data_IF_222079936949
#
_entry.id   IF_222079936949
#
_cell.length_a   1.000
_cell.length_b   1.000
_cell.length_c   1.000
_cell.angle_alpha   90.00
_cell.angle_beta   90.00
_cell.angle_gamma   90.00
#
_symmetry.space_group_name_H-M   'P 1'
#
loop_
_entity.id
_entity.type
_entity.pdbx_description
1 polymer ?
#
# COMPACT_ATOMS: atom_id res chain seq x y z
N UNK A 1 -17.34 -22.53 -27.46
CA UNK A 1 -17.92 -21.57 -26.51
C UNK A 1 -17.44 -22.55 -25.57
N UNK A 2 -17.96 -23.71 -24.82
CA UNK A 2 -17.65 -24.50 -23.56
C UNK A 2 -16.43 -24.82 -23.86
N UNK A 3 -15.77 -25.48 -24.93
CA UNK A 3 -14.55 -26.25 -24.96
C UNK A 3 -13.55 -25.37 -24.87
N UNK A 4 -13.29 -23.96 -24.88
CA UNK A 4 -12.71 -22.44 -25.06
C UNK A 4 -12.47 -22.12 -23.40
N UNK A 5 -13.92 -21.80 -22.55
CA UNK A 5 -13.96 -21.70 -21.37
C UNK A 5 -13.43 -22.84 -20.63
N UNK A 6 -13.22 -23.90 -21.34
CA UNK A 6 -12.60 -25.10 -20.10
C UNK A 6 -11.21 -25.32 -20.43
N UNK A 7 -10.69 -24.95 -21.73
CA UNK A 7 -9.00 -24.84 -21.90
C UNK A 7 -8.62 -23.34 -21.30
N UNK A 8 -9.09 -22.68 -21.02
CA UNK A 8 -8.80 -21.55 -20.48
C UNK A 8 -9.14 -21.56 -18.72
N UNK A 9 -9.90 -22.67 -18.35
CA UNK A 9 -9.98 -22.77 -17.25
C UNK A 9 -8.86 -23.55 -16.74
N UNK A 10 -8.51 -24.31 -17.65
CA UNK A 10 -7.43 -25.68 -17.06
C UNK A 10 -5.70 -24.88 -17.30
N UNK A 11 -6.07 -23.76 -18.37
CA UNK A 11 -4.70 -23.13 -18.40
C UNK A 11 -4.37 -22.27 -17.06
N UNK A 12 -5.44 -21.57 -16.68
CA UNK A 12 -5.48 -20.98 -15.42
C UNK A 12 -5.14 -21.41 -14.01
N UNK A 13 -5.84 -22.83 -13.72
CA UNK A 13 -5.69 -23.39 -12.70
C UNK A 13 -4.11 -24.24 -12.87
N UNK A 14 -3.56 -24.40 -13.90
CA UNK A 14 -2.15 -24.54 -13.96
C UNK A 14 -0.99 -23.96 -13.91
N UNK A 15 -1.45 -22.30 -14.11
CA UNK A 15 -0.53 -21.39 -13.72
C UNK A 15 -0.80 -20.77 -12.52
N UNK A 16 -1.97 -20.80 -11.94
CA UNK A 16 -2.48 -20.62 -10.17
C UNK A 16 -1.66 -21.49 -9.30
N UNK A 17 -1.14 -22.50 -10.14
CA UNK A 17 -0.64 -24.13 -9.11
C UNK A 17 0.02 -22.85 -7.72
N UNK A 18 0.10 -23.12 -7.11
CA UNK A 18 0.85 -22.56 -5.49
C UNK A 18 2.37 -23.29 -5.61
N UNK A 19 2.51 -24.81 -6.22
CA UNK A 19 3.75 -25.06 -6.66
C UNK A 19 4.77 -24.32 -7.77
N UNK A 20 4.23 -23.50 -8.50
CA UNK A 20 4.26 -22.65 -9.37
C UNK A 20 5.24 -21.00 -8.84
N UNK A 21 6.48 -20.81 -9.16
CA UNK A 21 6.47 -19.62 -8.14
C UNK A 21 5.97 -18.09 -9.17
N UNK A 22 4.88 -17.80 -9.87
CA UNK A 22 3.60 -17.27 -10.34
C UNK A 22 2.32 -17.54 -9.76
N UNK A 23 2.64 -18.67 -9.21
CA UNK A 23 1.02 -18.73 -8.54
C UNK A 23 1.37 -19.06 -7.02
N UNK A 24 2.77 -18.96 -6.73
CA UNK A 24 2.83 -18.46 -5.25
C UNK A 24 2.96 -17.02 -5.37
N UNK A 25 3.46 -15.96 -6.30
CA UNK A 25 3.31 -14.69 -6.23
C UNK A 25 1.95 -14.39 -6.27
N UNK A 26 1.11 -15.10 -6.77
CA UNK A 26 -0.76 -14.65 -6.68
C UNK A 26 -1.29 -15.28 -5.86
N UNK A 27 -0.95 -16.20 -4.82
CA UNK A 27 -1.04 -16.61 -3.48
C UNK A 27 -0.93 -15.95 -2.61
N UNK A 28 0.72 -15.22 -2.40
CA UNK A 28 0.66 -13.88 -1.79
C UNK A 28 -0.39 -12.63 -2.13
N UNK A 29 -0.43 -12.60 -3.47
CA UNK A 29 -1.50 -11.32 -3.95
C UNK A 29 -2.42 -11.57 -3.61
N UNK A 30 -3.28 -12.54 -3.59
CA UNK A 30 -4.59 -12.99 -2.62
C UNK A 30 -4.93 -12.37 -1.52
N UNK A 31 -3.45 -13.41 -0.77
CA UNK A 31 -3.73 -13.18 1.13
C UNK A 31 -3.54 -11.49 0.85
N UNK A 32 -3.18 -11.21 0.68
CA UNK A 32 -2.67 -9.74 1.20
C UNK A 32 -3.50 -8.54 1.14
N UNK A 33 -4.02 -8.86 -0.06
CA UNK A 33 -5.66 -8.24 -0.43
C UNK A 33 -6.39 -8.72 0.21
N UNK A 34 -7.11 -9.96 0.59
CA UNK A 34 -7.75 -10.16 1.23
C UNK A 34 -7.60 -9.43 2.61
N UNK A 35 -6.73 -9.83 3.26
CA UNK A 35 -6.35 -9.06 4.64
C UNK A 35 -6.19 -7.39 4.77
N UNK A 36 -6.01 -6.57 3.45
CA UNK A 36 -5.97 -5.46 3.22
C UNK A 36 -7.23 -4.93 3.31
N UNK A 37 -8.61 -5.69 2.98
CA UNK A 37 -10.11 -5.17 2.40
C UNK A 37 -10.38 -5.68 4.19
N UNK A 38 -10.04 -7.01 4.61
CA UNK A 38 -10.21 -7.04 6.02
C UNK A 38 -10.39 -5.70 6.61
N UNK A 39 -9.16 -5.27 6.29
CA UNK A 39 -8.62 -4.01 7.29
C UNK A 39 -9.51 -2.44 6.85
N UNK A 40 -9.85 -2.33 5.55
CA UNK A 40 -10.66 -1.28 5.37
C UNK A 40 -12.05 -1.51 5.99
N UNK A 41 -12.74 -2.90 6.38
CA UNK A 41 -13.60 -3.05 6.89
C UNK A 41 -13.80 -3.20 8.49
N UNK A 42 -13.08 -3.79 8.51
CA UNK A 42 -12.88 -3.68 10.43
C UNK A 42 -12.45 -2.44 11.22
N UNK A 43 -11.22 -1.83 10.83
CA UNK A 43 -10.40 -1.03 11.19
C UNK A 43 -10.73 0.24 10.86
N UNK A 44 -10.78 0.61 9.59
CA UNK A 44 -11.17 1.88 8.73
C UNK A 44 -12.33 2.18 8.31
N UNK A 45 -13.14 1.75 9.30
CA UNK A 45 -14.89 1.96 8.96
C UNK A 45 -15.31 1.73 7.68
N UNK A 46 -14.64 1.25 6.43
CA UNK A 46 -14.92 1.23 5.50
C UNK A 46 -14.55 2.02 4.70
N UNK A 47 -13.77 2.72 5.32
CA UNK A 47 -13.08 3.98 4.21
C UNK A 47 -13.89 5.45 4.23
N UNK A 48 -15.30 5.11 4.72
CA UNK A 48 -16.50 6.20 4.30
C UNK A 48 -17.23 6.25 2.68
N UNK A 49 -17.08 4.80 2.45
CA UNK A 49 -17.61 4.74 1.43
C UNK A 49 -19.11 4.14 1.15
N UNK A 50 -19.34 5.28 0.05
CA UNK A 50 -21.56 5.59 0.17
C UNK A 50 -21.70 4.67 -1.14
N UNK A 51 -20.90 5.16 -2.37
CA UNK A 51 -21.29 4.98 -3.53
C UNK A 51 -20.86 3.12 -4.27
N UNK A 52 -21.61 2.19 -4.75
CA UNK A 52 -20.94 1.68 -5.61
C UNK A 52 -19.79 1.42 -6.05
N UNK A 53 -19.61 2.44 -6.79
CA UNK A 53 -17.84 2.94 -7.30
C UNK A 53 -17.27 3.06 -6.45
N UNK A 54 -17.55 3.67 -5.54
CA UNK A 54 -16.48 3.74 -4.26
C UNK A 54 -15.86 2.44 -3.78
N UNK A 55 -16.42 1.55 -3.42
CA UNK A 55 -16.84 0.04 -3.40
C UNK A 55 -15.81 -0.62 -4.05
N UNK A 56 -16.38 -0.26 -5.47
CA UNK A 56 -15.46 -1.39 -6.28
C UNK A 56 -14.09 -0.86 -6.43
N UNK A 57 -13.71 0.66 -6.23
CA UNK A 57 -12.90 0.94 -6.16
C UNK A 57 -11.82 0.47 -5.13
N UNK A 58 -12.14 1.03 -3.73
CA UNK A 58 -11.84 -0.10 -2.90
C UNK A 58 -11.17 -1.71 -2.67
N UNK A 59 -12.15 -2.28 -3.60
CA UNK A 59 -11.51 -3.50 -3.72
C UNK A 59 -10.74 -3.78 -4.70
N UNK A 60 -10.20 -3.32 -5.50
CA UNK A 60 -9.82 -3.09 -6.82
C UNK A 60 -8.29 -2.08 -6.40
N UNK A 61 -8.14 -1.01 -5.50
CA UNK A 61 -7.06 -0.51 -5.34
C UNK A 61 -5.56 -1.28 -5.03
N UNK A 62 -6.21 -2.37 -3.72
CA UNK A 62 -4.87 -3.06 -3.35
C UNK A 62 -4.03 -3.86 -4.16
N UNK A 63 -5.10 -4.44 -5.14
CA UNK A 63 -4.19 -5.40 -6.28
C UNK A 63 -3.32 -4.62 -6.99
N UNK A 64 -3.49 -3.09 -7.45
CA UNK A 64 -2.40 -2.96 -8.62
C UNK A 64 -1.13 -2.37 -7.58
N UNK A 65 -1.06 -2.16 -6.72
CA UNK A 65 0.20 -1.83 -6.02
C UNK A 65 0.98 -3.73 -5.92
N UNK A 66 0.14 -4.24 -5.33
CA UNK A 66 0.72 -5.89 -5.01
C UNK A 66 1.00 -6.47 -6.09
N UNK A 67 0.60 -6.31 -6.65
CA UNK A 67 0.92 -7.28 -8.68
C UNK A 67 2.56 -6.41 -9.12
N UNK A 68 2.70 -5.06 -8.77
CA UNK A 68 4.24 -4.18 -8.95
C UNK A 68 4.50 -4.63 -7.78
N UNK A 69 4.29 -4.97 -6.47
CA UNK A 69 5.75 -5.67 -5.96
C UNK A 69 6.41 -6.32 -5.51
N UNK A 70 4.90 -7.53 -5.56
CA UNK A 70 5.45 -9.25 -5.83
C UNK A 70 6.32 -9.57 -7.35
N UNK A 71 5.29 -8.86 -8.14
CA UNK A 71 6.41 -9.17 -9.65
C UNK A 71 8.20 -8.53 -9.93
N UNK A 72 8.44 -7.16 -8.57
CA UNK A 72 9.95 -7.46 -8.58
C UNK A 72 10.62 -8.70 -8.14
N UNK A 73 9.91 -9.58 -7.32
CA UNK A 73 10.67 -10.86 -6.51
C UNK A 73 10.77 -12.09 -7.93
N UNK A 74 10.13 -11.35 -8.96
CA UNK A 74 10.30 -12.45 -10.23
C UNK A 74 11.38 -12.60 -11.11
N UNK A 75 12.24 -11.41 -10.81
CA UNK A 75 13.41 -10.98 -11.33
C UNK A 75 14.42 -11.93 -10.60
N UNK A 76 14.30 -12.58 -9.64
CA UNK A 76 15.15 -13.99 -8.96
C UNK A 76 15.27 -14.90 -8.86
N UNK A 77 16.48 -15.03 -9.93
CA UNK A 77 16.32 -16.38 -10.53
C UNK A 77 16.99 -17.82 -10.05
N UNK A 78 17.07 -17.23 -8.83
CA UNK A 78 17.93 -18.16 -7.65
C UNK A 78 16.50 -18.73 -6.76
N UNK A 79 16.77 -20.23 -6.39
CA UNK A 79 15.25 -20.47 -6.00
C UNK A 79 15.03 -20.14 -4.58
N UNK A 80 15.79 -19.72 -3.75
CA UNK A 80 15.95 -19.55 -2.20
C UNK A 80 15.74 -18.48 -1.91
N UNK A 81 16.61 -17.14 -2.72
CA UNK A 81 16.36 -15.70 -2.39
C UNK A 81 14.78 -15.44 -2.65
N UNK A 82 14.77 -16.20 -4.01
CA UNK A 82 13.11 -15.53 -4.32
C UNK A 82 11.99 -15.84 -3.66
N UNK A 83 12.18 -16.95 -2.97
CA UNK A 83 10.69 -17.14 -1.87
C UNK A 83 11.18 -16.16 -0.57
N UNK A 84 12.16 -16.21 -0.36
CA UNK A 84 12.85 -15.83 1.13
C UNK A 84 12.40 -13.57 0.59
N UNK A 85 12.59 -13.32 -0.34
CA UNK A 85 12.61 -12.03 -0.67
C UNK A 85 10.95 -12.06 -0.94
N UNK A 86 10.18 -12.81 -1.51
CA UNK A 86 8.63 -12.70 -1.10
C UNK A 86 7.88 -12.68 -0.41
N UNK A 87 8.42 -13.74 0.58
CA UNK A 87 8.17 -13.94 2.13
C UNK A 87 8.07 -12.25 3.27
N UNK A 88 9.68 -11.60 3.02
CA UNK A 88 10.11 -10.58 3.20
C UNK A 88 9.06 -9.39 3.21
N UNK A 89 9.02 -9.45 1.87
CA UNK A 89 8.04 -8.27 1.18
C UNK A 89 6.76 -8.28 1.90
N UNK A 90 6.24 -9.57 1.86
CA UNK A 90 5.01 -9.71 2.78
C UNK A 90 4.85 -9.58 4.57
N UNK A 91 5.78 -10.30 4.46
CA UNK A 91 5.99 -9.05 6.10
C UNK A 91 5.79 -7.65 6.55
N UNK A 92 6.97 -7.09 5.69
CA UNK A 92 6.86 -5.66 5.34
C UNK A 92 5.61 -5.33 5.39
N UNK A 93 4.91 -5.43 4.31
CA UNK A 93 3.44 -4.84 3.60
C UNK A 93 2.77 -5.54 4.65
N UNK A 94 2.82 -6.61 5.63
CA UNK A 94 2.00 -6.44 6.69
C UNK A 94 2.23 -5.67 8.01
N UNK A 95 3.23 -5.47 8.40
CA UNK A 95 4.12 -4.59 9.11
C UNK A 95 3.39 -3.38 9.20
N UNK A 96 3.34 -3.23 7.26
CA UNK A 96 2.75 -1.38 7.85
C UNK A 96 1.41 -1.47 7.76
N UNK A 97 0.89 -2.39 6.96
CA UNK A 97 -0.67 -2.31 7.40
C UNK A 97 -0.84 -2.33 8.46
N UNK A 98 -0.42 -3.15 9.69
CA UNK A 98 -1.15 -3.41 11.27
C UNK A 98 -0.64 -1.98 11.65
N UNK A 99 0.53 -1.20 11.67
CA UNK A 99 1.00 -0.01 12.04
C UNK A 99 0.04 0.64 11.47
N UNK A 100 -0.56 1.03 10.80
CA UNK A 100 -2.05 1.71 9.94
C UNK A 100 -3.10 1.55 11.21
N UNK A 101 -3.26 0.11 10.97
CA UNK A 101 -4.34 -0.03 11.48
C UNK A 101 -4.72 0.30 13.65
N UNK A 102 -3.12 0.25 13.46
CA UNK A 102 -3.14 0.87 15.08
C UNK A 102 -3.41 2.07 15.38
N UNK A 103 -2.48 3.01 14.22
CA UNK A 103 -2.76 4.26 14.14
C UNK A 103 -4.18 4.53 13.98
N UNK A 104 -4.34 4.57 12.98
CA UNK A 104 -6.10 4.79 12.85
C UNK A 104 -7.09 4.57 13.80
N UNK A 105 -7.15 3.47 14.30
CA UNK A 105 -7.55 3.50 15.96
C UNK A 105 -7.56 4.37 17.14
N UNK A 106 -6.34 4.77 16.71
CA UNK A 106 -6.09 6.00 18.17
C UNK A 106 -6.14 7.51 17.83
N UNK A 107 -5.90 7.85 16.31
CA UNK A 107 -5.87 8.86 15.66
C UNK A 107 -7.12 8.96 14.48
N UNK A 108 -7.29 8.05 13.90
CA UNK A 108 -8.46 7.95 12.53
C UNK A 108 -7.92 8.56 11.68
N UNK A 109 -6.54 8.26 11.82
CA UNK A 109 -5.42 8.78 10.46
C UNK A 109 -4.48 8.15 9.85
N UNK A 110 -4.31 8.06 8.78
CA UNK A 110 -2.98 6.91 8.36
C UNK A 110 -1.38 7.44 9.09
N UNK A 111 -0.61 6.47 9.03
CA UNK A 111 0.48 6.41 9.90
C UNK A 111 1.79 7.52 8.69
N UNK A 112 1.91 8.55 8.48
CA UNK A 112 2.77 9.21 7.39
C UNK A 112 4.57 8.76 7.38
N UNK A 113 5.14 8.51 6.46
CA UNK A 113 6.23 8.17 6.42
C UNK A 113 7.17 9.18 7.23
N UNK A 114 7.01 10.87 7.40
CA UNK A 114 8.12 11.16 8.00
C UNK A 114 7.48 11.05 9.74
N UNK A 115 6.72 11.42 10.01
CA UNK A 115 6.07 10.12 11.85
C UNK A 115 6.92 8.54 11.55
N UNK A 116 7.09 8.22 10.58
CA UNK A 116 7.53 6.67 11.09
C UNK A 116 9.04 7.15 11.30
N UNK A 117 9.83 7.74 10.44
CA UNK A 117 11.34 8.22 10.71
C UNK A 117 11.50 8.98 11.71
N UNK A 118 10.31 9.58 12.12
CA UNK A 118 10.39 11.00 13.86
C UNK A 118 9.87 9.79 15.01
N UNK A 119 10.00 8.53 14.69
CA UNK A 119 8.95 7.71 15.80
C UNK A 119 10.67 7.21 16.87
N UNK A 120 11.70 6.84 16.45
CA UNK A 120 12.74 6.80 16.80
C UNK A 120 12.75 8.09 17.93
N UNK A 121 12.84 8.88 17.92
CA UNK A 121 12.65 10.47 18.69
C UNK A 121 11.59 10.60 19.95
N UNK A 122 10.55 9.67 19.92
CA UNK A 122 9.14 10.35 20.73
C UNK A 122 9.28 8.79 21.35
N UNK A 123 9.98 7.98 21.86
CA UNK A 123 9.95 6.68 22.12
C UNK A 123 9.57 6.20 23.42
N UNK A 124 9.37 7.27 24.55
CA UNK A 124 9.21 7.03 25.71
C UNK A 124 7.55 7.12 26.19
N UNK A 125 6.12 6.95 25.56
CA UNK A 125 5.26 7.58 26.18
C UNK A 125 4.10 6.37 25.14
N UNK A 126 4.46 6.23 23.88
CA UNK A 126 3.82 5.75 22.80
C UNK A 126 3.72 4.35 22.47
N UNK A 127 4.78 3.54 23.07
CA UNK A 127 5.08 2.42 22.82
C UNK A 127 3.88 1.27 23.96
N UNK A 128 3.37 1.99 24.99
CA UNK A 128 2.58 1.55 25.82
C UNK A 128 0.80 1.47 25.78
N UNK A 129 1.15 3.02 24.93
CA UNK A 129 -0.80 3.08 24.68
C UNK A 129 -1.28 2.34 23.47
N UNK A 130 0.25 1.99 22.27
CA UNK A 130 -0.21 1.32 20.96
C UNK A 130 -0.12 -0.05 21.67
N UNK A 131 0.03 -0.61 22.78
CA UNK A 131 -0.07 -2.14 23.26
C UNK A 131 -1.13 -2.64 23.51
N UNK A 132 -2.01 -1.35 24.19
CA UNK A 132 -3.24 -1.19 24.30
C UNK A 132 -4.64 -1.41 23.52
N UNK A 133 -4.22 -1.12 22.44
CA UNK A 133 -5.15 -1.06 20.72
C UNK A 133 -4.84 -2.01 20.05
N UNK A 134 -4.01 -3.13 20.81
CA UNK A 134 -3.87 -4.61 20.35
C UNK A 134 -4.94 -4.85 20.52
N UNK A 135 -5.46 -6.05 19.59
CA UNK A 135 -6.92 -6.86 19.73
C UNK A 135 -6.55 -8.53 19.18
N UNK A 136 -7.45 -9.14 19.98
CA UNK A 136 -7.10 -10.51 19.70
C UNK A 136 -7.32 -11.34 18.12
N UNK A 137 -8.49 -10.16 17.47
CA UNK A 137 -8.69 -10.01 16.01
C UNK A 137 -7.60 -9.70 14.93
N UNK A 138 -6.23 -9.07 15.87
CA UNK A 138 -5.25 -8.89 14.91
C UNK A 138 -4.44 -9.57 14.29
N UNK A 139 -4.98 -10.92 15.16
CA UNK A 139 -3.69 -11.97 14.83
C UNK A 139 -4.14 -12.81 13.52
N UNK A 140 -5.45 -12.37 12.64
CA UNK A 140 -6.18 -12.55 11.10
C UNK A 140 -5.16 -11.74 10.17
N UNK A 141 -4.30 -10.69 10.59
CA UNK A 141 -3.28 -10.04 9.68
C UNK A 141 -2.14 -10.84 9.90
N UNK A 142 -2.17 -11.33 10.19
CA UNK A 142 -0.98 -12.68 10.33
C UNK A 142 -1.04 -13.89 9.97
N UNK A 143 -2.59 -14.53 9.84
CA UNK A 143 -2.65 -15.90 9.56
C UNK A 143 -2.19 -16.13 8.12
N UNK A 144 -1.98 -15.41 7.25
CA UNK A 144 -1.32 -16.04 5.59
C UNK A 144 0.19 -16.00 6.31
N UNK A 145 0.51 -15.43 6.83
CA UNK A 145 1.97 -15.63 7.18
C UNK A 145 2.26 -16.99 7.40
N UNK A 146 1.90 -17.11 8.80
CA UNK A 146 1.22 -18.79 9.60
C UNK A 146 0.74 -19.82 8.13
N UNK A 147 -0.05 -19.51 7.48
CA UNK A 147 -0.37 -20.91 6.57
C UNK A 147 0.61 -21.09 5.01
N UNK A 148 1.35 -19.87 5.14
CA UNK A 148 2.42 -20.49 4.33
C UNK A 148 3.39 -21.07 4.67
N UNK A 149 3.66 -20.57 5.87
CA UNK A 149 5.20 -21.17 6.79
C UNK A 149 4.53 -22.56 6.74
N UNK A 150 3.34 -22.66 7.55
CA UNK A 150 2.74 -24.18 7.67
C UNK A 150 3.00 -24.85 5.88
N UNK A 151 2.34 -24.64 5.13
CA UNK A 151 2.48 -24.70 4.40
C UNK A 151 3.63 -25.24 3.00
N UNK A 152 4.68 -24.38 3.65
CA UNK A 152 6.24 -24.61 3.24
C UNK A 152 6.82 -25.52 3.84
N UNK A 153 7.00 -25.81 5.39
CA UNK A 153 7.27 -27.11 6.13
C UNK A 153 6.46 -28.29 5.75
N UNK A 154 5.69 -28.42 5.79
CA UNK A 154 4.63 -29.98 5.39
C UNK A 154 4.94 -30.13 3.77
N UNK A 155 5.77 -29.16 3.09
CA UNK A 155 6.10 -29.73 1.65
C UNK A 155 5.03 -29.75 0.80
N UNK A 156 4.19 -29.16 1.35
CA UNK A 156 2.29 -28.74 0.28
C UNK A 156 2.81 -28.17 -0.80
N UNK A 157 3.10 -26.65 -0.57
CA UNK A 157 3.69 -26.40 -1.42
C UNK A 157 5.43 -26.57 -2.21
N UNK A 158 5.41 -27.23 -3.01
CA UNK A 158 7.14 -27.90 -3.69
C UNK A 158 8.07 -25.88 -4.12
N UNK A 159 8.55 -25.50 -3.28
CA UNK A 159 9.94 -25.11 -4.13
C UNK A 159 10.48 -25.10 -5.34
N UNK A 160 9.62 -24.06 -6.22
CA UNK A 160 10.80 -24.73 -7.72
C UNK A 160 11.44 -24.28 -7.89
N UNK A 161 12.39 -24.95 -8.44
CA UNK A 161 13.96 -24.58 -9.07
C UNK A 161 14.18 -23.62 -10.13
N UNK A 162 12.72 -23.78 -11.49
CA UNK A 162 12.78 -23.44 -12.99
C UNK A 162 12.82 -21.82 -12.52
N UNK A 163 12.94 -20.63 -12.26
CA UNK A 163 13.10 -19.36 -12.75
C UNK A 163 11.96 -19.06 -13.05
N UNK A 164 11.22 -18.00 -12.75
CA UNK A 164 9.99 -17.12 -13.94
C UNK A 164 11.28 -16.73 -15.02
N UNK A 165 10.31 -16.96 -16.30
CA UNK A 165 11.17 -16.22 -17.70
C UNK A 165 11.16 -14.83 -17.78
N UNK A 166 12.31 -13.91 -18.12
CA UNK A 166 12.02 -12.51 -18.19
C UNK A 166 10.73 -12.09 -18.75
N UNK A 167 10.11 -12.70 -19.83
CA UNK A 167 9.06 -11.94 -20.65
C UNK A 167 8.12 -12.45 -19.68
N UNK A 168 7.71 -13.54 -18.85
CA UNK A 168 6.64 -13.31 -17.73
C UNK A 168 6.56 -12.37 -16.33
N UNK A 169 8.01 -12.24 -16.22
CA UNK A 169 8.25 -11.01 -15.02
C UNK A 169 8.19 -9.42 -15.70
N UNK A 170 8.10 -9.38 -16.82
CA UNK A 170 8.16 -8.07 -17.30
C UNK A 170 6.19 -8.37 -17.68
N UNK A 171 5.25 -8.76 -18.09
CA UNK A 171 4.21 -9.04 -18.06
C UNK A 171 3.92 -8.79 -16.70
N UNK A 172 3.88 -9.59 -15.70
CA UNK A 172 3.61 -9.21 -14.31
C UNK A 172 3.77 -8.02 -13.89
N UNK A 173 4.91 -7.31 -14.35
CA UNK A 173 5.33 -5.87 -13.99
C UNK A 173 4.13 -5.18 -14.80
N UNK A 174 4.42 -5.08 -16.03
CA UNK A 174 3.22 -4.42 -17.04
C UNK A 174 1.66 -4.42 -16.74
N UNK A 175 1.43 -5.77 -16.07
CA UNK A 175 -0.02 -5.57 -15.71
C UNK A 175 -0.33 -4.93 -14.23
N UNK A 176 0.66 -4.99 -13.63
CA UNK A 176 0.62 -4.48 -12.30
C UNK A 176 0.34 -2.56 -12.72
N UNK A 177 1.30 -2.34 -13.71
CA UNK A 177 1.43 -1.11 -14.26
C UNK A 177 -0.10 -0.40 -14.76
N UNK A 178 -0.63 -1.65 -15.65
CA UNK A 178 -2.19 -1.01 -16.11
C UNK A 178 -2.85 -1.32 -15.18
N UNK A 179 -3.05 -1.97 -14.30
CA UNK A 179 -4.41 -1.84 -13.19
C UNK A 179 -4.09 -1.14 -12.43
N UNK A 180 -2.30 0.23 -12.06
CA UNK A 180 -2.17 0.68 -11.51
C UNK A 180 -3.06 2.46 -12.51
N UNK A 181 -2.87 2.43 -13.72
CA UNK A 181 -3.29 3.21 -14.23
C UNK A 181 -5.22 3.26 -14.68
N UNK A 182 -5.03 2.54 -14.62
CA UNK A 182 -7.13 1.84 -14.22
C UNK A 182 -7.46 2.22 -13.19
N UNK A 183 -6.97 1.97 -11.83
CA UNK A 183 -7.34 2.26 -10.82
C UNK A 183 -7.37 4.27 -10.51
N UNK A 184 -5.98 4.41 -10.92
CA UNK A 184 -6.08 5.88 -11.11
C UNK A 184 -7.33 6.48 -11.96
N UNK A 185 -7.78 6.54 -13.60
CA UNK A 185 -8.54 6.75 -13.92
C UNK A 185 -9.73 6.69 -13.43
N UNK A 186 -9.83 5.73 -12.98
CA UNK A 186 -10.95 5.43 -12.08
C UNK A 186 -11.62 6.60 -10.85
N UNK A 187 -10.46 6.54 -10.10
CA UNK A 187 -10.40 7.44 -9.10
C UNK A 187 -10.48 8.89 -9.40
N UNK A 188 -9.84 9.15 -10.56
CA UNK A 188 -10.00 10.63 -11.43
C UNK A 188 -11.38 11.22 -11.65
N UNK A 189 -11.69 9.92 -12.26
CA UNK A 189 -13.61 10.23 -12.86
C UNK A 189 -14.29 10.36 -11.77
N UNK A 190 -14.02 9.54 -10.20
CA UNK A 190 -14.94 9.52 -9.02
C UNK A 190 -14.65 10.71 -8.57
N UNK A 191 -13.52 11.17 -8.44
CA UNK A 191 -13.11 12.35 -7.84
C UNK A 191 -11.59 13.23 -8.56
N UNK A 192 -12.18 13.92 -9.11
CA UNK A 192 -11.31 14.70 -9.98
C UNK A 192 -10.23 15.66 -9.11
N UNK A 193 -8.98 15.40 -9.46
CA UNK A 193 -7.95 16.17 -9.11
C UNK A 193 -7.50 15.80 -7.70
N UNK A 194 -7.71 14.35 -7.57
CA UNK A 194 -7.82 13.73 -6.08
C UNK A 194 -6.07 14.02 -5.27
N UNK A 195 -4.93 13.60 -6.97
CA UNK A 195 -3.87 13.67 -6.43
C UNK A 195 -2.93 15.44 -6.25
N UNK A 196 -3.87 16.18 -6.87
CA UNK A 196 -3.48 17.41 -6.59
C UNK A 196 -3.45 18.88 -5.76
N UNK A 197 -5.07 18.26 -4.90
CA UNK A 197 -5.64 19.15 -4.15
C UNK A 197 -4.72 19.02 -2.63
N UNK A 198 -4.31 17.82 -2.08
CA UNK A 198 -4.24 17.35 -0.92
C UNK A 198 -5.29 16.97 0.03
N UNK A 199 -6.02 15.86 -0.36
CA UNK A 199 -6.91 15.99 0.18
C UNK A 199 -7.18 14.98 1.56
N UNK A 200 -7.77 14.90 2.33
CA UNK A 200 -7.81 13.54 3.71
C UNK A 200 -7.29 12.56 3.08
N UNK A 201 -6.36 11.89 4.37
CA UNK A 201 -5.68 10.76 4.20
C UNK A 201 -6.32 9.43 3.71
N UNK A 202 -7.75 9.87 4.17
CA UNK A 202 -8.91 8.90 4.61
C UNK A 202 -9.07 8.67 3.00
N UNK A 203 -9.35 9.26 2.15
CA UNK A 203 -9.97 9.86 0.85
C UNK A 203 -8.61 9.38 -0.35
N UNK A 204 -7.51 9.63 0.02
CA UNK A 204 -6.22 8.95 -0.42
C UNK A 204 -6.26 7.97 -0.60
N UNK A 205 -6.63 6.89 0.74
CA UNK A 205 -6.54 5.48 0.78
C UNK A 205 -7.81 4.40 0.19
N UNK A 206 -8.78 5.71 -0.02
CA UNK A 206 -10.51 5.17 -0.56
C UNK A 206 -9.69 4.36 -1.84
N UNK A 207 -9.49 5.81 -2.75
CA UNK A 207 -9.38 5.90 -3.92
C UNK A 207 -7.73 5.18 -4.39
N UNK A 208 -6.72 5.53 -3.97
CA UNK A 208 -5.34 4.78 -4.46
C UNK A 208 -4.98 3.39 -3.03
N UNK A 209 -5.64 3.04 -2.61
CA UNK A 209 -4.77 2.57 -1.40
C UNK A 209 -4.01 2.73 -0.75
N UNK A 210 -3.97 2.25 0.65
CA UNK A 210 -2.86 2.47 1.70
C UNK A 210 -1.65 2.01 1.51
N UNK A 211 -1.10 1.44 0.04
CA UNK A 211 0.52 0.80 -0.10
C UNK A 211 0.61 2.12 -1.13
N UNK A 212 -0.15 2.90 -1.90
CA UNK A 212 -0.15 3.40 -3.01
C UNK A 212 0.46 5.38 -2.14
N UNK A 213 -0.62 5.41 -1.11
CA UNK A 213 -0.97 6.59 -0.02
C UNK A 213 0.88 6.30 0.73
N UNK A 214 0.86 5.07 1.12
CA UNK A 214 2.59 5.45 1.70
C UNK A 214 3.45 5.74 0.42
N UNK A 215 3.92 5.51 -0.38
CA UNK A 215 4.32 5.50 -1.49
C UNK A 215 4.53 7.00 -1.74
N UNK A 216 3.35 7.52 -1.99
CA UNK A 216 3.37 9.53 -2.53
C UNK A 216 3.46 9.82 -0.88
N UNK A 217 3.36 9.23 -0.06
CA UNK A 217 3.44 10.49 1.12
C UNK A 217 5.17 10.09 1.49
N UNK A 218 5.73 9.12 1.19
CA UNK A 218 6.85 9.02 1.32
C UNK A 218 7.98 9.76 -0.52
N UNK A 219 7.58 10.35 -0.68
CA UNK A 219 7.78 10.62 -2.04
C UNK A 219 7.94 12.40 -1.80
N UNK A 220 6.02 12.69 -0.66
CA UNK A 220 6.28 14.08 -0.95
C UNK A 220 7.10 14.76 0.64
N UNK A 221 7.49 13.95 1.64
CA UNK A 221 8.50 13.67 2.75
C UNK A 221 9.77 14.16 2.07
N UNK A 222 10.14 13.34 1.37
CA UNK A 222 11.43 13.52 0.42
C UNK A 222 11.58 14.81 -0.07
N UNK A 223 10.59 15.52 -1.11
CA UNK A 223 10.39 16.60 -1.53
C UNK A 223 10.38 17.44 -0.63
N UNK A 224 9.68 17.41 0.90
CA UNK A 224 9.74 18.78 1.78
C UNK A 224 10.79 18.43 1.98
N UNK A 225 11.86 17.51 2.06
CA UNK A 225 13.00 17.91 3.10
C UNK A 225 14.16 18.30 2.60
N UNK A 226 13.91 18.41 0.82
CA UNK A 226 14.55 18.67 0.03
C UNK A 226 14.83 20.19 -0.39
N UNK A 227 13.47 20.81 -0.37
CA UNK A 227 13.37 21.84 0.05
C UNK A 227 13.23 22.69 1.52
N UNK A 228 13.14 22.06 2.60
CA UNK A 228 13.67 22.58 3.60
C UNK A 228 15.61 22.85 3.56
N UNK A 229 15.92 22.10 3.00
CA UNK A 229 17.85 21.68 3.10
C UNK A 229 17.77 22.49 1.56
N UNK A 230 17.13 23.22 0.95
CA UNK A 230 17.56 24.28 0.32
C UNK A 230 17.18 25.73 0.50
N UNK A 231 16.81 25.42 1.03
CA UNK A 231 16.23 27.06 1.63
C UNK A 231 17.26 27.56 2.59
N UNK A 232 17.58 28.80 2.29
CA UNK A 232 18.78 29.93 2.42
C UNK A 232 17.92 30.97 3.84
N UNK A 233 19.13 31.09 4.61
CA UNK A 233 18.76 32.02 5.82
C UNK A 233 17.89 33.29 5.18
N UNK A 234 18.26 33.47 3.84
CA UNK A 234 18.37 34.91 3.58
C UNK A 234 16.69 34.61 2.84
N UNK A 235 16.14 33.72 2.50
CA UNK A 235 14.57 33.49 1.95
C UNK A 235 13.40 33.56 3.01
N UNK A 236 13.99 33.29 4.40
CA UNK A 236 13.04 34.49 5.22
C UNK A 236 12.87 35.21 5.53
N UNK A 237 14.17 36.07 5.56
CA UNK A 237 14.05 37.84 5.32
C UNK A 237 12.67 38.31 3.65
N UNK A 238 13.05 37.50 2.93
CA UNK A 238 12.33 37.91 1.45
C UNK A 238 11.28 37.37 1.74
N UNK A 239 10.80 35.88 2.07
CA UNK A 239 9.39 35.68 2.20
C UNK A 239 8.64 36.68 3.51
N UNK A 240 9.06 37.56 4.42
CA UNK A 240 8.76 38.59 5.55
C UNK A 240 8.56 40.11 4.38
N UNK A 241 9.93 40.34 4.36
CA UNK A 241 9.59 41.40 3.21
C UNK A 241 8.47 41.19 2.29
N UNK A 242 8.23 40.58 1.53
CA UNK A 242 7.24 39.97 0.87
C UNK A 242 5.68 39.98 1.32
N UNK A 243 5.42 38.91 2.35
CA UNK A 243 4.48 39.22 3.45
C UNK A 243 3.92 40.78 4.29
N UNK A 244 4.95 41.22 4.46
CA UNK A 244 4.94 42.91 4.56
C UNK A 244 4.72 43.80 4.40
N UNK A 245 4.85 43.77 2.65
CA UNK A 245 4.68 44.74 1.65
C UNK A 245 3.38 44.33 0.58
N UNK A 246 2.69 42.91 0.87
CA UNK A 246 1.76 42.67 0.58
C UNK A 246 0.56 42.53 1.25
N UNK A 247 0.93 42.91 2.89
CA UNK A 247 -0.18 42.93 3.70
C UNK A 247 -1.45 43.96 4.01
N UNK A 248 -2.29 43.58 3.57
CA UNK A 248 -3.74 44.54 3.34
C UNK A 248 -3.67 44.64 4.83
N UNK A 249 -3.60 45.62 4.89
CA UNK A 249 -4.51 46.80 6.72
C UNK A 249 -5.49 45.99 6.75
N UNK A 250 -5.05 45.02 7.55
CA UNK A 250 -6.69 44.56 8.23
C UNK A 250 -7.46 45.94 8.11
N UNK A 251 -8.97 45.21 7.46
CA UNK A 251 -9.88 46.58 7.83
C UNK A 251 -10.25 46.88 9.15
N UNK A 252 -10.05 47.48 9.97
CA UNK A 252 -10.38 47.65 11.37
C UNK A 252 -11.46 47.39 11.58
N UNK A 253 -12.15 47.36 11.21
CA UNK A 253 -14.11 47.04 10.94
C UNK A 253 -14.12 45.03 11.20
N UNK A 254 -13.21 44.45 11.22
CA UNK A 254 -13.83 43.54 11.46
C UNK A 254 -12.95 42.78 12.70
N UNK A 255 -12.49 43.29 13.60
CA UNK A 255 -11.79 42.68 14.78
C UNK A 255 -12.06 43.69 16.05
#
# INVERSE_FOLDING_TARGET
MILALRNFWKWSLKRFNPNNRVGFLWLLTLFFWAKTLLAYFLDFGGLGASDPIQFFIMIINPFAVMIIVFSLSSFIKRKLPFYITAIVIDILLTLLLYVNCISYREMTSFVSVNQMLGYSKINQGLGGASISLMRIQDFFYWLDLVVITILLVIKKIKMQETPITKHNSILGLSLGILALFFNLFLADCSRPQLLTRGFDDTYMVKYMGINFYTIEDAVNTVQIDALRSSAKPNDISKVRSYVKSHYAKANSKYY
#
